data_IF_205907767384
#
_entry.id   IF_205907767384
#
_cell.length_a   1.000
_cell.length_b   1.000
_cell.length_c   1.000
_cell.angle_alpha   90.00
_cell.angle_beta   90.00
_cell.angle_gamma   90.00
#
_symmetry.space_group_name_H-M   'P 1'
#
loop_
_entity.id
_entity.type
_entity.pdbx_description
1 polymer ?
#
# COMPACT_ATOMS: atom_id res chain seq x y z
N UNK A 1 -18.13 -29.74 -16.62
CA UNK A 1 -17.90 -28.45 -15.31
C UNK A 1 -18.49 -26.92 -16.09
N UNK A 2 -19.32 -26.35 -15.38
CA UNK A 2 -19.75 -24.65 -15.58
C UNK A 2 -18.70 -23.64 -15.04
N UNK A 3 -18.33 -23.41 -16.33
CA UNK A 3 -17.01 -22.43 -16.07
C UNK A 3 -17.77 -20.74 -16.28
N UNK A 4 -18.95 -20.23 -15.67
CA UNK A 4 -19.68 -19.51 -15.88
C UNK A 4 -19.52 -18.48 -15.04
N UNK A 5 -19.31 -17.31 -15.42
CA UNK A 5 -19.23 -15.65 -14.44
C UNK A 5 -20.04 -16.06 -13.37
N UNK A 6 -19.96 -16.09 -12.49
CA UNK A 6 -20.91 -15.46 -11.14
C UNK A 6 -21.53 -14.41 -11.30
N UNK A 7 -22.13 -13.28 -9.80
CA UNK A 7 -23.07 -12.26 -10.08
C UNK A 7 -21.51 -11.28 -9.76
N UNK A 8 -20.65 -11.99 -8.97
CA UNK A 8 -19.64 -11.14 -7.94
C UNK A 8 -19.27 -10.62 -9.22
N UNK A 9 -18.33 -12.22 -10.19
CA UNK A 9 -17.41 -11.85 -11.39
C UNK A 9 -17.75 -11.52 -12.14
N UNK A 10 -19.39 -10.91 -12.80
CA UNK A 10 -19.53 -10.17 -13.78
C UNK A 10 -18.98 -8.87 -13.36
N UNK A 11 -19.29 -8.50 -12.22
CA UNK A 11 -18.65 -6.98 -11.10
C UNK A 11 -17.03 -6.93 -11.21
N UNK A 12 -16.76 -8.07 -10.75
CA UNK A 12 -15.08 -8.12 -11.15
C UNK A 12 -14.62 -7.60 -12.14
N UNK A 13 -15.06 -7.94 -13.17
CA UNK A 13 -14.74 -7.88 -14.98
C UNK A 13 -14.67 -6.85 -15.51
N UNK A 14 -15.87 -6.00 -14.17
CA UNK A 14 -16.22 -4.20 -14.79
C UNK A 14 -15.23 -3.62 -14.47
N UNK A 15 -13.89 -4.06 -13.54
CA UNK A 15 -12.62 -3.48 -12.75
C UNK A 15 -11.21 -4.20 -13.17
N UNK A 16 -11.07 -2.88 -13.76
CA UNK A 16 -9.81 -2.85 -14.30
C UNK A 16 -8.16 -3.55 -13.84
N UNK A 17 -8.16 -3.86 -12.83
CA UNK A 17 -7.21 -4.52 -11.64
C UNK A 17 -7.45 -5.95 -11.70
N UNK A 18 -6.71 -6.48 -10.93
CA UNK A 18 -6.32 -7.87 -10.66
C UNK A 18 -7.60 -8.77 -10.38
N UNK A 19 -8.69 -9.86 -10.42
CA UNK A 19 -9.65 -10.06 -9.70
C UNK A 19 -9.39 -10.29 -8.10
N UNK A 20 -8.37 -10.60 -7.81
CA UNK A 20 -8.44 -10.33 -6.31
C UNK A 20 -8.03 -9.34 -5.49
N UNK A 21 -7.68 -8.14 -5.96
CA UNK A 21 -7.35 -6.53 -5.61
C UNK A 21 -9.04 -6.20 -6.03
N UNK A 22 -9.38 -6.62 -7.36
CA UNK A 22 -10.89 -5.93 -7.43
C UNK A 22 -12.10 -6.70 -6.48
N UNK A 23 -12.26 -7.66 -6.45
CA UNK A 23 -13.00 -8.22 -4.95
C UNK A 23 -12.50 -7.55 -3.42
N UNK A 24 -11.52 -7.40 -3.67
CA UNK A 24 -11.17 -6.74 -1.76
C UNK A 24 -11.36 -5.00 -1.75
N UNK A 25 -11.81 -4.08 -3.50
CA UNK A 25 -12.05 -3.09 -3.30
C UNK A 25 -13.57 -3.63 -3.29
N UNK A 26 -14.70 -4.20 -3.93
CA UNK A 26 -15.50 -4.61 -3.24
C UNK A 26 -16.18 -4.96 -2.12
N UNK A 27 -15.26 -5.90 -1.29
CA UNK A 27 -15.65 -5.98 -0.05
C UNK A 27 -15.48 -4.71 0.69
N UNK A 28 -14.29 -3.89 0.94
CA UNK A 28 -13.96 -2.71 1.88
C UNK A 28 -15.15 -1.90 1.20
N UNK A 29 -15.97 -1.34 0.04
CA UNK A 29 -17.36 -0.71 0.16
C UNK A 29 -18.57 -1.13 0.76
N UNK A 30 -18.24 -2.65 0.73
CA UNK A 30 -19.50 -3.02 2.13
C UNK A 30 -18.78 -2.29 3.57
N UNK A 31 -17.92 -3.02 3.47
CA UNK A 31 -17.21 -2.87 5.01
C UNK A 31 -16.96 -1.22 5.10
N UNK A 32 -17.36 -0.49 4.37
CA UNK A 32 -16.86 1.29 4.75
C UNK A 32 -15.34 1.58 5.01
N UNK A 33 -14.56 0.72 4.39
CA UNK A 33 -12.88 0.92 4.62
C UNK A 33 -12.40 1.48 3.41
N UNK A 34 -13.05 1.63 2.67
CA UNK A 34 -12.90 1.56 0.71
C UNK A 34 -11.05 2.15 0.97
N UNK A 35 -11.12 3.87 1.59
CA UNK A 35 -10.03 4.54 1.79
C UNK A 35 -8.60 3.70 1.81
N UNK A 36 -8.51 3.15 3.18
CA UNK A 36 -7.45 2.55 3.34
C UNK A 36 -7.18 1.01 2.56
N UNK A 37 -8.05 0.93 2.32
CA UNK A 37 -8.05 -0.32 1.10
C UNK A 37 -7.19 0.16 -0.08
N UNK A 38 -8.13 1.30 -0.85
CA UNK A 38 -7.49 1.33 -2.30
C UNK A 38 -5.60 2.38 -2.16
N UNK A 39 -5.13 2.50 -0.90
CA UNK A 39 -4.01 2.57 -0.91
C UNK A 39 -2.85 1.78 -0.39
N UNK A 40 -3.41 0.46 0.14
CA UNK A 40 -3.07 -0.63 0.17
C UNK A 40 -3.03 -1.59 -1.50
N UNK A 41 -4.21 -1.39 -2.10
CA UNK A 41 -4.26 -1.80 -3.29
C UNK A 41 -2.82 -0.82 -4.44
N UNK A 42 -2.40 0.26 -4.01
CA UNK A 42 -1.92 0.99 -4.75
C UNK A 42 -0.64 1.11 -4.44
N UNK A 43 -0.43 0.41 -3.46
CA UNK A 43 1.08 0.03 -2.68
C UNK A 43 1.32 -1.60 -3.33
N UNK A 44 0.11 -2.18 -3.37
CA UNK A 44 0.63 -3.76 -3.97
C UNK A 44 0.65 -3.71 -5.41
N UNK A 45 0.28 -2.69 -6.21
CA UNK A 45 0.14 -2.54 -7.51
C UNK A 45 2.16 -1.77 -7.65
N UNK A 46 2.41 -0.92 -7.03
CA UNK A 46 4.17 -0.01 -6.92
C UNK A 46 4.22 0.14 -5.80
N UNK A 47 5.39 -0.81 -5.16
CA UNK A 47 5.74 -0.68 -3.73
C UNK A 47 6.34 0.32 -3.57
N UNK A 48 5.82 1.01 -2.23
CA UNK A 48 6.85 2.16 -2.09
C UNK A 48 7.79 1.83 -1.01
N UNK A 49 8.60 0.41 -0.74
CA UNK A 49 9.44 0.10 -0.05
C UNK A 49 11.04 -0.03 -1.46
N UNK A 50 11.69 0.70 -1.35
CA UNK A 50 13.35 0.59 -2.35
C UNK A 50 13.66 -1.27 -2.17
N UNK A 51 13.48 -2.26 -2.55
CA UNK A 51 13.76 -3.39 -1.61
C UNK A 51 14.64 -4.18 -2.73
N UNK A 52 15.89 -4.22 -2.73
CA UNK A 52 16.99 -5.31 -3.32
C UNK A 52 17.57 -6.17 -2.57
N UNK A 53 18.23 -6.84 -2.96
CA UNK A 53 18.88 -7.63 -2.27
C UNK A 53 19.63 -7.66 -1.06
N UNK A 54 20.56 -6.87 -1.45
CA UNK A 54 21.59 -5.66 -0.87
C UNK A 54 20.70 -5.52 0.98
N UNK A 55 19.60 -4.67 1.06
CA UNK A 55 19.03 -3.88 2.10
C UNK A 55 17.89 -4.78 2.11
N UNK A 56 17.33 -6.20 2.56
CA UNK A 56 16.46 -6.63 2.34
C UNK A 56 15.96 -6.58 3.95
N UNK A 57 16.71 -6.28 4.82
CA UNK A 57 17.00 -6.41 6.29
C UNK A 57 16.98 -4.85 6.77
N UNK A 58 17.16 -4.13 5.90
CA UNK A 58 16.48 -2.70 6.29
C UNK A 58 15.39 -2.37 6.19
N UNK A 59 14.74 -2.43 5.16
CA UNK A 59 12.88 -2.58 4.66
C UNK A 59 12.60 -3.42 5.43
N UNK A 60 12.80 -4.52 6.14
CA UNK A 60 11.81 -5.39 7.17
C UNK A 60 12.15 -4.89 8.43
N UNK A 61 12.93 -3.93 8.88
CA UNK A 61 12.88 -3.16 9.82
C UNK A 61 12.21 -2.03 9.70
N UNK A 62 12.04 -1.22 8.68
CA UNK A 62 11.27 -0.57 8.33
C UNK A 62 9.89 -0.51 8.91
N UNK A 63 9.44 -1.45 7.74
CA UNK A 63 8.00 -2.34 7.79
C UNK A 63 7.97 -2.56 9.21
N UNK A 64 8.58 -2.78 9.96
CA UNK A 64 8.50 -3.76 11.37
C UNK A 64 7.69 -2.40 12.41
N UNK A 65 8.72 -1.51 12.05
CA UNK A 65 8.68 0.13 12.75
C UNK A 65 7.15 0.84 12.30
N UNK A 66 7.44 0.24 11.20
CA UNK A 66 5.48 1.14 10.62
C UNK A 66 4.30 0.50 10.80
N UNK A 67 4.55 -0.82 10.74
CA UNK A 67 3.25 -1.91 11.26
C UNK A 67 2.81 -1.88 12.70
N UNK A 68 3.73 -1.42 13.39
CA UNK A 68 3.69 -1.02 15.04
C UNK A 68 3.18 -2.31 15.62
N UNK A 69 2.40 -2.74 16.71
CA UNK A 69 2.12 -3.46 17.42
C UNK A 69 1.47 -4.60 16.14
N UNK A 70 0.67 -3.79 15.34
CA UNK A 70 -0.27 -4.95 14.12
C UNK A 70 0.80 -6.14 13.63
N UNK A 71 2.04 -6.11 13.11
CA UNK A 71 2.49 -7.19 12.63
C UNK A 71 2.22 -7.60 11.12
N UNK A 72 1.41 -5.98 10.53
CA UNK A 72 0.64 -6.56 9.20
C UNK A 72 1.70 -5.51 7.80
N UNK A 73 1.95 -5.43 7.10
CA UNK A 73 2.60 -4.84 5.82
C UNK A 73 1.94 -4.74 5.35
N UNK A 74 0.51 -4.70 4.88
CA UNK A 74 -0.63 -3.76 4.34
C UNK A 74 -0.80 -2.54 5.73
N UNK A 75 -0.97 -2.68 6.46
CA UNK A 75 -0.78 -1.50 7.34
C UNK A 75 0.59 -0.50 7.70
N UNK A 76 1.45 -1.14 7.54
CA UNK A 76 3.08 -0.43 6.85
C UNK A 76 3.03 0.46 5.56
N UNK A 77 2.11 -0.22 4.50
CA UNK A 77 1.98 0.79 4.14
C UNK A 77 1.07 2.04 3.75
N UNK A 78 -0.01 2.17 4.29
CA UNK A 78 -1.19 2.62 4.92
C UNK A 78 0.18 3.67 5.80
N UNK A 79 0.48 3.51 6.39
CA UNK A 79 1.51 4.40 7.91
C UNK A 79 2.57 4.99 6.81
N UNK A 80 3.59 4.32 6.04
CA UNK A 80 4.16 4.88 5.06
C UNK A 80 3.90 6.15 4.54
N UNK A 81 2.75 6.12 3.43
CA UNK A 81 1.87 7.13 2.63
C UNK A 81 1.35 8.32 3.88
N UNK A 82 1.11 7.83 4.82
CA UNK A 82 -0.03 8.92 5.66
C UNK A 82 1.23 9.48 6.35
N UNK A 83 2.46 9.28 6.42
CA UNK A 83 3.92 9.78 7.75
C UNK A 83 4.52 11.04 6.32
N UNK A 84 4.90 10.28 4.56
CA UNK A 84 5.24 10.88 3.98
C UNK A 84 4.38 12.05 3.56
N UNK A 85 2.64 11.74 3.23
CA UNK A 85 1.68 13.59 3.32
C UNK A 85 2.09 14.23 4.41
N UNK A 86 2.10 13.78 5.73
CA UNK A 86 2.06 14.64 6.91
C UNK A 86 4.12 15.21 6.42
N UNK A 87 4.60 14.79 6.21
CA UNK A 87 6.13 15.77 5.79
C UNK A 87 5.72 16.61 4.73
N UNK A 88 5.53 16.09 3.43
CA UNK A 88 5.17 16.99 2.31
C UNK A 88 3.97 18.40 2.59
N UNK A 89 3.29 18.01 3.79
CA UNK A 89 2.51 19.55 4.48
C UNK A 89 3.40 20.76 4.97
N UNK A 90 4.74 19.56 5.32
CA UNK A 90 5.96 20.51 6.73
C UNK A 90 6.80 21.74 5.74
N UNK A 91 6.58 21.19 4.67
CA UNK A 91 7.07 21.92 2.97
C UNK A 91 8.76 22.23 3.52
N UNK A 92 9.44 20.97 4.58
CA UNK A 92 10.65 20.84 4.62
C UNK A 92 11.48 19.76 3.60
N UNK A 93 12.24 20.48 3.21
CA UNK A 93 12.80 19.67 1.93
C UNK A 93 14.05 18.66 3.05
N UNK A 94 14.42 18.83 4.15
CA UNK A 94 15.32 18.01 4.67
C UNK A 94 14.95 16.91 5.39
N UNK A 95 13.54 17.18 5.86
CA UNK A 95 12.36 16.18 6.72
C UNK A 95 12.07 15.47 5.30
N UNK A 96 11.86 15.46 4.03
CA UNK A 96 11.85 14.89 3.31
C UNK A 96 13.27 13.26 3.15
N UNK A 97 14.19 13.79 2.73
CA UNK A 97 14.92 13.03 2.33
C UNK A 97 15.61 12.03 3.77
N UNK A 98 15.23 12.63 5.18
CA UNK A 98 15.22 11.94 5.97
C UNK A 98 14.21 10.78 6.40
N UNK A 99 12.99 11.05 5.63
CA UNK A 99 11.64 10.23 5.96
C UNK A 99 12.14 9.00 5.27
N UNK A 100 12.36 9.04 3.62
CA UNK A 100 12.40 8.70 2.43
C UNK A 100 13.65 7.51 3.18
N UNK A 101 15.03 8.41 3.53
CA UNK A 101 16.05 7.51 4.11
C UNK A 101 15.61 6.51 5.10
N UNK A 102 15.04 6.76 6.26
CA UNK A 102 14.49 6.00 7.42
C UNK A 102 13.84 4.88 7.28
N UNK A 103 12.86 5.07 6.56
CA UNK A 103 11.95 3.80 6.20
C UNK A 103 12.16 3.16 4.81
N UNK A 104 13.57 3.36 3.79
CA UNK A 104 14.05 2.94 2.76
C UNK A 104 12.57 3.13 1.82
N UNK A 105 12.28 4.64 1.46
CA UNK A 105 11.44 4.41 0.64
C UNK A 105 11.24 5.67 -0.77
N UNK A 106 10.93 4.87 -1.84
CA UNK A 106 10.69 5.31 -2.95
C UNK A 106 10.07 6.29 -3.34
N UNK A 107 10.35 8.03 -3.30
CA UNK A 107 9.45 9.04 -3.29
C UNK A 107 8.06 9.16 -4.75
N UNK A 108 8.80 8.31 -5.61
CA UNK A 108 8.23 8.07 -6.71
C UNK A 108 7.23 7.16 -7.19
N UNK A 109 6.88 6.12 -5.83
CA UNK A 109 5.91 5.58 -5.58
C UNK A 109 4.91 5.89 -4.24
N UNK A 110 5.25 7.09 -3.89
CA UNK A 110 4.63 7.46 -2.72
C UNK A 110 3.42 8.54 -3.29
N UNK A 111 3.19 8.67 -5.14
CA UNK A 111 2.34 10.07 -5.05
C UNK A 111 1.22 9.30 -6.03
#
# INVERSE_FOLDING_TARGET
PREALTTLGKRLAQISTDPRLAKAIVLASIYRCIEPLLLIVSCLTRDPFSSSLQNRTEVDKAKAVLSRESGSDHLAFVRAVAGWEDILRRRDSRARDEYLQDYSLYAPSLR
#
